data_IF_898201912305
#
_entry.id   IF_898201912305
#
_cell.length_a   1.000
_cell.length_b   1.000
_cell.length_c   1.000
_cell.angle_alpha   90.00
_cell.angle_beta   90.00
_cell.angle_gamma   90.00
#
_symmetry.space_group_name_H-M   'P 1'
#
loop_
_entity.id
_entity.type
_entity.pdbx_description
1 polymer ?
#
# COMPACT_ATOMS: atom_id res chain seq x y z
N UNK A 1 -43.39 45.21 39.51
CA UNK A 1 -42.69 45.17 38.35
C UNK A 1 -41.69 46.01 38.13
N UNK A 2 -40.09 45.71 38.05
CA UNK A 2 -39.09 46.38 37.95
C UNK A 2 -38.65 45.87 37.05
N UNK A 3 -38.46 46.05 36.02
CA UNK A 3 -37.73 45.77 34.72
C UNK A 3 -35.92 46.32 35.03
N UNK A 4 -35.33 45.48 35.76
CA UNK A 4 -34.21 45.49 35.08
C UNK A 4 -33.42 45.48 33.83
N UNK A 5 -32.78 46.58 33.31
CA UNK A 5 -31.92 46.39 31.76
C UNK A 5 -30.62 46.04 31.87
N UNK A 6 -30.38 45.31 31.12
CA UNK A 6 -28.68 44.98 31.20
C UNK A 6 -27.63 46.01 30.44
N UNK A 7 -27.08 46.32 31.31
CA UNK A 7 -25.95 47.13 31.03
C UNK A 7 -24.94 46.35 29.75
N UNK A 8 -24.34 47.34 28.96
CA UNK A 8 -23.73 46.56 27.45
C UNK A 8 -21.93 46.31 28.38
N UNK A 9 -21.54 45.21 28.87
CA UNK A 9 -20.52 45.00 29.11
C UNK A 9 -19.65 43.72 28.11
N UNK A 10 -20.23 43.82 27.25
CA UNK A 10 -19.29 43.35 25.74
C UNK A 10 -18.03 43.65 25.51
N UNK A 11 -17.50 45.14 25.59
CA UNK A 11 -16.52 45.61 25.35
C UNK A 11 -15.02 45.25 26.27
N UNK A 12 -15.12 44.68 27.11
CA UNK A 12 -13.71 43.97 27.80
C UNK A 12 -13.47 42.52 27.85
N UNK A 13 -15.08 41.43 27.40
CA UNK A 13 -14.75 40.62 27.10
C UNK A 13 -13.75 39.99 25.73
N UNK A 14 -14.67 40.97 24.74
CA UNK A 14 -13.78 41.16 23.33
C UNK A 14 -12.20 41.27 23.38
N UNK A 15 -12.08 42.23 24.29
CA UNK A 15 -10.16 42.97 24.17
C UNK A 15 -9.58 41.52 24.84
N UNK A 16 -10.15 40.84 25.71
CA UNK A 16 -9.50 39.89 26.74
C UNK A 16 -9.38 38.48 25.69
N UNK A 17 -10.75 38.16 24.72
CA UNK A 17 -10.65 37.72 24.04
C UNK A 17 -9.58 37.54 22.50
N UNK A 18 -9.13 38.48 21.89
CA UNK A 18 -8.37 38.76 21.30
C UNK A 18 -7.19 39.10 21.98
N UNK A 19 -6.33 39.35 22.62
CA UNK A 19 -5.57 38.87 23.52
C UNK A 19 -5.23 37.51 23.48
N UNK A 20 -5.65 36.72 24.12
CA UNK A 20 -5.51 35.11 23.95
C UNK A 20 -5.11 34.48 22.94
N UNK A 21 -6.34 34.69 21.85
CA UNK A 21 -5.97 34.92 20.48
C UNK A 21 -4.33 34.84 19.40
N UNK A 22 -4.07 36.00 20.32
CA UNK A 22 -2.95 36.92 19.94
C UNK A 22 -1.65 35.84 20.28
N UNK A 23 -2.27 35.76 21.83
CA UNK A 23 -0.88 34.91 22.40
C UNK A 23 -0.78 33.68 22.02
N UNK A 24 -1.91 32.70 21.56
CA UNK A 24 -2.05 31.50 21.40
C UNK A 24 -1.10 31.35 19.66
N UNK A 25 -0.99 32.60 18.93
CA UNK A 25 -0.58 32.49 17.83
C UNK A 25 0.39 32.33 17.55
N UNK A 26 0.96 33.60 18.49
CA UNK A 26 2.64 33.74 18.70
C UNK A 26 3.30 32.54 19.69
N UNK A 27 2.52 31.74 20.44
CA UNK A 27 3.24 30.22 20.85
C UNK A 27 3.80 29.48 20.08
N UNK A 28 2.48 29.31 19.06
CA UNK A 28 2.50 28.30 17.71
C UNK A 28 3.42 28.89 17.08
N UNK A 29 3.62 29.69 16.63
CA UNK A 29 4.48 30.35 15.93
C UNK A 29 6.32 29.64 15.98
N UNK A 30 5.90 30.53 17.60
CA UNK A 30 7.34 29.69 18.36
C UNK A 30 7.75 28.28 18.18
N UNK A 31 6.93 27.29 18.51
CA UNK A 31 6.56 26.06 18.44
C UNK A 31 6.81 25.97 17.27
N UNK A 32 6.71 26.03 16.18
CA UNK A 32 6.70 25.87 14.51
C UNK A 32 8.17 26.40 14.18
N UNK A 33 8.86 27.26 14.56
CA UNK A 33 10.15 27.31 14.60
C UNK A 33 11.37 26.19 15.43
N UNK A 34 10.85 26.27 16.67
CA UNK A 34 11.52 24.89 17.28
C UNK A 34 11.65 23.76 16.41
N UNK A 35 10.10 23.30 16.01
CA UNK A 35 10.11 22.18 15.03
C UNK A 35 10.21 22.23 14.24
N UNK A 36 10.85 23.30 13.12
CA UNK A 36 11.52 23.50 12.09
C UNK A 36 12.80 24.60 12.16
N UNK A 37 13.77 24.07 12.19
CA UNK A 37 15.07 25.26 12.63
C UNK A 37 15.40 25.59 11.34
N UNK A 38 15.61 26.41 10.88
CA UNK A 38 15.37 27.48 9.62
C UNK A 38 16.53 26.53 9.04
N UNK A 39 16.18 25.57 8.18
CA UNK A 39 17.40 25.02 6.58
C UNK A 39 17.32 26.41 5.84
N UNK A 40 18.55 26.57 5.87
CA UNK A 40 18.69 27.68 4.55
C UNK A 40 18.57 26.89 3.50
N UNK A 41 17.19 26.82 3.22
CA UNK A 41 16.93 26.30 1.91
C UNK A 41 17.01 27.73 0.83
N UNK A 42 18.43 28.05 0.61
CA UNK A 42 18.43 28.37 -0.61
C UNK A 42 17.13 28.37 -1.43
N UNK A 43 16.20 29.51 -1.04
CA UNK A 43 15.12 29.35 -2.50
C UNK A 43 16.09 29.67 -3.68
N UNK A 44 16.43 28.81 -4.43
CA UNK A 44 16.64 28.47 -5.88
C UNK A 44 15.07 28.85 -6.70
N UNK A 45 14.88 30.24 -6.71
CA UNK A 45 13.78 30.76 -7.49
C UNK A 45 13.95 29.96 -8.73
N UNK A 46 13.14 29.06 -9.67
CA UNK A 46 13.45 28.57 -10.62
C UNK A 46 13.43 29.59 -11.39
N UNK A 47 14.31 30.26 -12.21
CA UNK A 47 13.55 31.05 -13.24
C UNK A 47 12.46 30.33 -13.90
N UNK A 48 11.66 30.63 -14.68
CA UNK A 48 10.19 30.80 -15.23
C UNK A 48 10.85 30.22 -16.41
N UNK A 49 11.24 29.22 -16.85
CA UNK A 49 11.63 28.76 -18.18
C UNK A 49 10.76 28.58 -19.04
N UNK A 50 11.03 29.10 -20.62
CA UNK A 50 9.74 29.02 -21.20
C UNK A 50 9.55 26.83 -21.44
N UNK A 51 10.33 26.28 -21.41
CA UNK A 51 10.24 24.75 -21.13
C UNK A 51 9.64 24.51 -20.08
N UNK A 52 8.67 24.97 -19.31
CA UNK A 52 7.71 24.79 -18.21
C UNK A 52 6.75 24.40 -18.91
N UNK A 53 6.11 24.87 -19.59
CA UNK A 53 5.14 24.52 -20.39
C UNK A 53 4.89 23.55 -21.67
N UNK A 54 6.25 22.90 -22.00
CA UNK A 54 6.38 21.91 -22.71
C UNK A 54 7.05 20.79 -22.56
N UNK A 55 7.47 21.25 -21.23
CA UNK A 55 7.99 19.82 -20.18
C UNK A 55 7.07 19.34 -20.13
N UNK A 56 5.98 20.02 -19.41
CA UNK A 56 4.56 19.73 -18.11
C UNK A 56 3.70 19.04 -19.55
N UNK A 57 3.47 18.96 -20.69
CA UNK A 57 2.49 18.57 -21.78
C UNK A 57 3.39 17.38 -22.06
N UNK A 58 4.68 17.29 -22.68
CA UNK A 58 5.42 16.08 -22.69
C UNK A 58 5.71 15.09 -22.15
N UNK A 59 5.75 15.65 -20.76
CA UNK A 59 6.03 14.57 -19.83
C UNK A 59 4.54 13.89 -19.60
N UNK A 60 3.24 14.30 -19.69
CA UNK A 60 1.92 13.46 -19.82
C UNK A 60 1.52 12.61 -20.20
N UNK A 61 1.68 13.01 -21.41
CA UNK A 61 1.51 11.89 -22.71
C UNK A 61 2.95 10.89 -22.72
N UNK A 62 3.98 11.32 -22.43
CA UNK A 62 5.03 10.65 -21.85
C UNK A 62 5.27 9.06 -20.85
N UNK A 63 4.56 9.57 -19.73
CA UNK A 63 4.05 9.09 -18.44
C UNK A 63 2.90 8.46 -18.84
N UNK A 64 1.65 8.35 -19.41
CA UNK A 64 0.71 7.91 -19.81
C UNK A 64 1.12 6.54 -20.60
N UNK A 65 1.97 7.00 -21.77
CA UNK A 65 2.49 5.87 -22.65
C UNK A 65 3.08 4.43 -21.73
N UNK A 66 3.99 5.29 -20.85
CA UNK A 66 5.11 4.63 -20.24
C UNK A 66 4.08 3.88 -19.43
N UNK A 67 3.50 4.21 -18.51
CA UNK A 67 2.46 3.75 -17.95
C UNK A 67 1.47 2.60 -18.48
N UNK A 68 0.90 2.72 -19.81
CA UNK A 68 -0.09 1.93 -20.25
C UNK A 68 1.20 0.66 -20.65
N UNK A 69 2.28 1.19 -21.05
CA UNK A 69 3.05 0.09 -21.88
C UNK A 69 3.57 -0.63 -20.43
N UNK A 70 3.55 0.11 -18.88
CA UNK A 70 3.58 -0.95 -17.77
C UNK A 70 2.59 -2.06 -17.22
N UNK A 71 1.24 -1.39 -17.40
CA UNK A 71 0.08 -2.66 -17.02
C UNK A 71 -0.04 -3.20 -18.39
N UNK A 72 0.37 -2.85 -19.62
CA UNK A 72 0.51 -4.00 -20.68
C UNK A 72 1.12 -5.49 -20.15
N UNK A 73 2.54 -5.30 -19.29
CA UNK A 73 3.93 -5.96 -19.42
C UNK A 73 3.27 -6.73 -17.85
N UNK A 74 2.83 -5.87 -16.90
CA UNK A 74 2.37 -6.65 -15.51
C UNK A 74 1.31 -7.24 -15.26
N UNK A 75 0.13 -6.69 -16.18
CA UNK A 75 -1.11 -7.44 -16.05
C UNK A 75 -0.83 -8.92 -15.57
N UNK A 76 -0.42 -9.61 -16.39
CA UNK A 76 0.15 -11.05 -16.59
C UNK A 76 0.70 -11.14 -15.25
N UNK A 77 1.27 -10.69 -14.38
CA UNK A 77 2.30 -11.25 -13.14
C UNK A 77 0.98 -10.56 -11.99
N UNK A 78 0.23 -9.99 -12.31
CA UNK A 78 -0.74 -9.53 -11.02
C UNK A 78 -1.70 -10.40 -10.87
N UNK A 79 -2.45 -10.91 -9.84
CA UNK A 79 -3.51 -11.35 -9.67
C UNK A 79 -4.50 -10.40 -8.77
N UNK A 80 -5.93 -10.32 -8.94
CA UNK A 80 -6.49 -9.47 -8.01
C UNK A 80 -7.27 -10.69 -7.31
N UNK A 81 -7.49 -10.43 -5.55
CA UNK A 81 -8.04 -11.54 -4.25
C UNK A 81 -8.79 -10.81 -3.50
N UNK A 82 -9.62 -11.29 -3.34
CA UNK A 82 -10.75 -11.05 -2.70
C UNK A 82 -10.21 -11.52 -1.26
N UNK A 83 -10.53 -10.48 0.24
CA UNK A 83 -10.25 -10.67 0.86
C UNK A 83 -11.64 -10.63 2.01
N UNK A 84 -12.07 -11.53 2.79
CA UNK A 84 -12.58 -11.58 4.21
C UNK A 84 -12.61 -11.79 5.32
N UNK A 85 -13.31 -11.42 6.62
CA UNK A 85 -12.76 -11.15 7.89
C UNK A 85 -12.53 -12.51 8.65
N UNK A 86 -11.35 -12.52 8.94
CA UNK A 86 -11.12 -13.79 9.34
C UNK A 86 -12.20 -14.94 10.63
N UNK A 87 -13.12 -13.89 11.30
CA UNK A 87 -14.17 -14.97 11.78
C UNK A 87 -15.02 -14.86 11.40
N UNK A 88 -15.40 -14.98 9.51
CA UNK A 88 -16.50 -15.12 8.88
C UNK A 88 -16.49 -16.71 8.38
N UNK A 89 -15.00 -16.95 8.32
CA UNK A 89 -13.94 -18.26 8.06
C UNK A 89 -14.65 -19.22 8.97
N UNK A 90 -14.05 -18.65 10.46
CA UNK A 90 -13.85 -19.90 11.44
C UNK A 90 -15.28 -20.18 12.22
N UNK A 91 -16.45 -19.21 11.41
CA UNK A 91 -17.82 -19.94 12.16
C UNK A 91 -18.09 -21.15 11.32
N UNK A 92 -17.78 -21.09 9.91
CA UNK A 92 -18.42 -22.27 9.17
C UNK A 92 -17.62 -23.67 9.41
N UNK A 93 -16.14 -23.38 9.47
CA UNK A 93 -15.46 -24.81 9.88
C UNK A 93 -15.85 -25.72 10.79
N UNK A 94 -17.05 -25.11 11.49
CA UNK A 94 -17.98 -25.67 13.20
C UNK A 94 -18.46 -26.10 13.12
N UNK A 95 -19.49 -25.49 12.01
CA UNK A 95 -21.27 -26.30 12.06
C UNK A 95 -21.33 -26.97 10.37
N UNK A 96 -20.39 -28.33 10.75
CA UNK A 96 -21.10 -29.48 10.25
C UNK A 96 -21.53 -30.35 11.27
N UNK A 97 -23.02 -30.10 11.51
CA UNK A 97 -23.75 -31.11 11.96
C UNK A 97 -23.88 -32.45 11.43
N UNK A 98 -23.98 -33.53 11.80
CA UNK A 98 -23.50 -34.61 10.88
C UNK A 98 -25.05 -35.77 10.94
N UNK A 99 -25.80 -34.92 10.85
CA UNK A 99 -27.49 -35.57 10.44
C UNK A 99 -27.91 -34.94 9.36
N UNK A 100 -28.49 -35.13 8.27
CA UNK A 100 -30.15 -35.51 8.15
C UNK A 100 -30.68 -34.05 7.37
N UNK A 101 -30.07 -33.38 6.19
CA UNK A 101 -31.00 -33.43 5.35
C UNK A 101 -30.91 -32.78 4.00
N UNK A 102 -31.05 -32.91 3.03
CA UNK A 102 -30.46 -32.90 1.66
C UNK A 102 -31.50 -31.84 1.08
N UNK A 103 -31.23 -30.24 1.75
CA UNK A 103 -32.31 -29.19 1.24
C UNK A 103 -31.03 -28.26 0.03
N UNK A 104 -31.27 -28.14 -0.73
CA UNK A 104 -30.43 -27.59 -2.12
C UNK A 104 -30.88 -25.76 -1.34
N UNK A 105 -30.28 -25.57 0.14
CA UNK A 105 -30.13 -24.10 0.32
C UNK A 105 -28.87 -23.49 -0.33
N UNK A 106 -28.33 -23.30 -1.00
CA UNK A 106 -27.39 -22.33 -1.37
C UNK A 106 -26.78 -21.56 -0.41
N UNK A 107 -25.61 -22.10 0.36
CA UNK A 107 -25.39 -21.11 1.32
C UNK A 107 -24.70 -19.59 0.11
N UNK A 108 -25.18 -18.41 1.35
CA UNK A 108 -24.79 -17.51 0.47
C UNK A 108 -23.57 -17.30 0.77
N UNK A 109 -22.85 -17.09 -0.51
CA UNK A 109 -21.33 -16.82 -0.85
C UNK A 109 -20.78 -15.47 0.55
N UNK A 110 -19.70 -15.64 1.37
CA UNK A 110 -19.11 -14.55 1.81
C UNK A 110 -18.64 -13.30 1.11
N UNK A 111 -19.65 -12.22 1.22
CA UNK A 111 -19.14 -11.32 0.40
C UNK A 111 -17.24 -10.56 0.75
N UNK A 112 -16.71 -10.28 -0.25
CA UNK A 112 -15.38 -9.76 -0.02
C UNK A 112 -15.61 -8.05 0.47
N UNK A 113 -15.27 -8.25 2.04
CA UNK A 113 -14.91 -6.59 2.41
C UNK A 113 -13.93 -6.09 1.83
N UNK A 114 -12.56 -6.64 1.18
CA UNK A 114 -11.84 -5.93 0.62
C UNK A 114 -11.27 -7.01 -0.37
N UNK A 115 -10.22 -6.36 -1.11
CA UNK A 115 -9.74 -6.60 -2.23
C UNK A 115 -8.07 -6.50 -2.31
N UNK A 116 -7.13 -7.58 -2.67
CA UNK A 116 -5.87 -7.35 -2.18
C UNK A 116 -5.29 -7.94 -3.57
N UNK A 117 -3.90 -7.51 -4.03
CA UNK A 117 -2.97 -7.71 -4.93
C UNK A 117 -2.16 -8.44 -4.97
N UNK A 118 -2.28 -9.57 -5.63
CA UNK A 118 -1.01 -10.79 -5.43
C UNK A 118 0.20 -10.54 -6.76
N UNK A 119 1.52 -10.01 -6.73
CA UNK A 119 2.17 -10.26 -7.31
C UNK A 119 2.90 -12.04 -7.83
N UNK A 120 2.97 -12.16 -9.11
CA UNK A 120 3.39 -13.31 -9.37
C UNK A 120 4.62 -13.26 -9.19
N UNK A 121 5.39 -14.44 -8.37
CA UNK A 121 6.66 -14.67 -8.42
C UNK A 121 6.92 -15.69 -8.86
N UNK A 122 6.32 -16.88 -9.13
CA UNK A 122 6.28 -18.21 -9.66
C UNK A 122 5.67 -18.30 -10.89
N UNK A 123 5.59 -18.82 -11.76
CA UNK A 123 4.75 -19.53 -12.36
C UNK A 123 2.94 -19.87 -12.04
N UNK A 124 3.08 -20.42 -10.79
CA UNK A 124 1.96 -20.81 -10.24
C UNK A 124 1.85 -20.58 -9.30
N UNK A 125 2.70 -19.23 -8.31
CA UNK A 125 2.25 -19.48 -6.93
C UNK A 125 2.69 -17.44 -6.83
N UNK A 126 1.88 -16.56 -6.08
CA UNK A 126 1.77 -15.24 -6.00
C UNK A 126 2.19 -14.71 -4.65
N UNK A 127 2.61 -13.75 -4.13
CA UNK A 127 3.10 -13.18 -3.07
C UNK A 127 2.25 -11.92 -2.91
N UNK A 128 1.05 -11.95 -1.58
CA UNK A 128 -0.04 -11.02 -1.42
C UNK A 128 0.51 -10.45 -0.06
N UNK A 129 -0.12 -9.19 0.25
CA UNK A 129 0.16 -8.37 1.47
C UNK A 129 -1.41 -8.51 2.08
N UNK A 130 -1.43 -9.33 3.52
CA UNK A 130 -2.86 -9.80 3.88
C UNK A 130 -3.03 -9.00 5.61
N UNK A 131 -3.60 -7.58 5.39
CA UNK A 131 -3.97 -6.78 6.75
C UNK A 131 -4.55 -7.93 7.65
N UNK A 132 -4.09 -7.36 8.80
CA UNK A 132 -4.53 -8.00 10.27
C UNK A 132 -5.91 -8.37 10.33
N UNK A 133 -6.28 -9.57 10.79
CA UNK A 133 -7.87 -10.11 10.82
C UNK A 133 -8.72 -10.26 9.30
N UNK A 134 -7.85 -10.64 7.95
CA UNK A 134 -8.62 -10.30 6.61
C UNK A 134 -7.36 -11.89 6.62
N UNK A 135 -8.50 -12.39 5.42
CA UNK A 135 -7.59 -13.57 4.55
C UNK A 135 -8.10 -13.59 3.64
N UNK A 136 -7.04 -14.60 2.35
CA UNK A 136 -7.80 -14.43 1.30
C UNK A 136 -8.89 -15.77 0.86
N UNK A 137 -10.06 -15.09 0.48
CA UNK A 137 -11.11 -16.47 -0.34
C UNK A 137 -10.86 -16.66 -1.27
N UNK A 138 -11.05 -18.01 -1.74
CA UNK A 138 -11.54 -19.13 -2.82
C UNK A 138 -12.72 -18.48 -3.42
N UNK A 139 -12.18 -17.62 -4.52
CA UNK A 139 -13.68 -17.14 -5.06
C UNK A 139 -13.67 -18.76 -6.17
N UNK A 140 -15.26 -18.93 -6.63
CA UNK A 140 -15.73 -20.08 -7.01
C UNK A 140 -15.43 -20.88 -7.81
N UNK A 141 -14.98 -19.87 -8.44
CA UNK A 141 -14.02 -19.90 -10.32
C UNK A 141 -12.52 -20.34 -10.39
N UNK A 142 -12.13 -19.54 -9.09
CA UNK A 142 -10.78 -19.47 -9.00
C UNK A 142 -10.15 -20.27 -7.96
N UNK A 143 -9.13 -21.15 -8.12
CA UNK A 143 -8.57 -22.06 -6.92
C UNK A 143 -7.24 -21.16 -6.44
N UNK A 144 -7.47 -20.13 -5.63
CA UNK A 144 -6.31 -19.79 -4.86
C UNK A 144 -6.59 -20.54 -2.94
N UNK A 145 -5.21 -20.67 -3.46
CA UNK A 145 -5.14 -21.76 -2.36
C UNK A 145 -3.71 -21.11 -1.73
N UNK A 146 -4.17 -20.60 -0.09
CA UNK A 146 -2.90 -20.12 0.91
C UNK A 146 -1.84 -21.58 0.96
N UNK A 147 -0.71 -21.62 0.48
CA UNK A 147 0.26 -21.91 0.58
C UNK A 147 1.03 -22.25 1.65
N UNK A 148 1.26 -20.86 2.23
CA UNK A 148 1.92 -20.33 3.57
C UNK A 148 1.32 -18.84 3.97
N UNK A 149 1.37 -18.32 4.94
CA UNK A 149 0.70 -17.24 5.47
C UNK A 149 1.96 -16.77 6.88
N UNK A 150 2.91 -15.96 6.69
CA UNK A 150 3.28 -15.25 7.99
C UNK A 150 2.76 -13.70 8.54
N UNK A 151 2.17 -14.12 9.60
CA UNK A 151 1.18 -13.56 10.33
C UNK A 151 2.27 -12.36 10.80
N UNK A 152 3.51 -12.13 11.13
CA UNK A 152 4.36 -11.17 11.86
C UNK A 152 4.62 -10.25 10.37
N UNK A 153 4.75 -10.72 9.36
CA UNK A 153 4.89 -9.86 8.00
C UNK A 153 3.70 -9.49 7.24
N UNK A 154 2.70 -9.76 7.49
CA UNK A 154 1.55 -9.75 6.94
C UNK A 154 1.57 -10.25 5.72
N UNK A 155 1.97 -11.04 5.17
CA UNK A 155 2.26 -11.53 4.12
C UNK A 155 1.94 -13.08 3.87
N UNK A 156 0.78 -13.54 2.74
CA UNK A 156 0.59 -15.17 2.43
C UNK A 156 1.42 -15.34 0.86
N UNK A 157 1.32 -16.07 0.45
CA UNK A 157 2.16 -16.83 -0.23
C UNK A 157 1.06 -18.13 -1.30
N UNK A 158 0.11 -17.37 -2.05
CA UNK A 158 -1.17 -18.05 -2.87
C UNK A 158 -0.82 -18.99 -4.01
N UNK A 159 -1.10 -20.19 -4.17
CA UNK A 159 -1.58 -20.71 -5.19
C UNK A 159 -2.44 -20.50 -6.31
N UNK A 160 -1.89 -19.92 -7.63
CA UNK A 160 -2.77 -19.06 -8.60
C UNK A 160 -2.50 -20.18 -9.97
N UNK A 161 -3.67 -20.23 -10.98
CA UNK A 161 -3.75 -20.93 -12.25
C UNK A 161 -2.55 -19.66 -12.64
N UNK A 162 -1.95 -20.62 -13.84
CA UNK A 162 -1.02 -19.89 -14.28
C UNK A 162 -1.85 -19.19 -15.13
N UNK A 163 -1.04 -17.74 -15.83
CA UNK A 163 -1.02 -17.23 -16.55
C UNK A 163 -0.83 -17.47 -18.03
N UNK A 164 -1.66 -17.22 -18.78
CA UNK A 164 -1.13 -17.70 -20.29
C UNK A 164 -0.36 -16.79 -20.40
N UNK A 165 0.47 -17.18 -21.32
CA UNK A 165 1.68 -16.20 -21.76
C UNK A 165 3.17 -16.16 -20.98
N UNK A 166 2.79 -16.71 -19.78
CA UNK A 166 3.77 -16.55 -18.06
C UNK A 166 4.35 -17.47 -18.12
N UNK A 167 4.58 -18.63 -18.89
CA UNK A 167 5.24 -19.64 -18.86
C UNK A 167 7.12 -19.40 -18.43
N UNK A 168 7.83 -19.63 -17.77
CA UNK A 168 8.68 -19.14 -17.87
C UNK A 168 8.84 -17.91 -17.53
N UNK A 169 8.26 -16.42 -17.00
CA UNK A 169 8.45 -15.46 -16.62
C UNK A 169 8.77 -15.50 -14.90
N UNK A 170 9.92 -15.44 -14.24
CA UNK A 170 10.15 -14.90 -13.02
C UNK A 170 10.37 -13.57 -12.48
N UNK A 171 9.54 -13.17 -12.15
CA UNK A 171 9.57 -11.51 -11.55
C UNK A 171 11.04 -11.46 -10.81
N UNK A 172 11.22 -11.96 -9.80
CA UNK A 172 12.24 -11.71 -9.01
C UNK A 172 13.90 -11.54 -9.30
N UNK A 173 14.35 -11.81 -10.63
CA UNK A 173 15.70 -12.09 -11.04
C UNK A 173 15.54 -10.68 -11.75
N UNK A 174 14.63 -10.47 -12.56
CA UNK A 174 14.40 -9.32 -12.98
C UNK A 174 14.41 -7.85 -12.37
N UNK A 175 13.95 -8.17 -11.12
CA UNK A 175 14.00 -6.70 -9.82
C UNK A 175 14.87 -5.75 -10.01
N UNK A 176 14.45 -4.86 -9.21
CA UNK A 176 15.44 -4.04 -9.17
C UNK A 176 16.27 -3.78 -7.96
N UNK A 177 17.63 -4.58 -7.97
CA UNK A 177 18.07 -4.59 -6.50
C UNK A 177 18.51 -3.81 -5.84
N UNK A 178 18.92 -2.10 -6.09
CA UNK A 178 19.14 -1.28 -5.56
C UNK A 178 18.89 -0.16 -6.31
N UNK A 179 18.57 0.61 -4.79
CA UNK A 179 17.15 1.95 -5.64
C UNK A 179 18.01 3.06 -5.51
N UNK A 180 17.85 3.45 -6.90
CA UNK A 180 18.87 4.81 -7.36
C UNK A 180 18.64 6.08 -6.87
N UNK A 181 17.93 5.95 -5.28
CA UNK A 181 17.77 7.31 -4.71
C UNK A 181 16.39 8.28 -4.86
N UNK A 182 15.80 8.64 -6.35
CA UNK A 182 14.89 9.02 -6.84
C UNK A 182 14.51 8.13 -7.89
N UNK A 183 13.27 8.12 -8.17
CA UNK A 183 12.20 7.83 -9.03
C UNK A 183 10.99 7.86 -9.39
N UNK A 184 10.18 7.57 -10.56
CA UNK A 184 9.32 7.51 -10.97
C UNK A 184 8.41 5.77 -10.75
N UNK A 185 7.89 5.54 -10.15
CA UNK A 185 7.37 4.01 -10.13
C UNK A 185 5.70 3.90 -10.67
N UNK A 186 5.30 3.08 -11.63
CA UNK A 186 3.77 2.67 -11.08
C UNK A 186 3.31 1.75 -10.09
N UNK A 187 2.84 2.49 -8.98
CA UNK A 187 2.04 1.87 -7.49
C UNK A 187 0.44 1.44 -8.32
N UNK A 188 0.75 0.30 -8.51
CA UNK A 188 -0.39 -0.93 -8.18
C UNK A 188 -1.19 -1.07 -7.20
N UNK A 189 -2.77 -1.13 -7.59
CA UNK A 189 -3.30 -1.48 -6.13
C UNK A 189 -4.65 -2.18 -6.39
N UNK A 190 -5.69 -3.38 -5.88
CA UNK A 190 -6.49 -4.22 -6.00
C UNK A 190 -8.05 -3.10 -5.98
N UNK A 191 -8.46 -3.10 -6.93
CA UNK A 191 -9.86 -3.44 -6.87
C UNK A 191 -11.15 -4.03 -6.97
N UNK A 192 -12.46 -4.20 -6.62
CA UNK A 192 -12.85 -4.88 -7.38
C UNK A 192 -13.48 -5.12 -9.07
N UNK A 193 -13.22 -4.43 -9.54
CA UNK A 193 -12.88 -4.62 -11.02
C UNK A 193 -11.91 -4.95 -11.80
N UNK A 194 -10.58 -4.81 -11.03
CA UNK A 194 -9.36 -5.42 -11.33
C UNK A 194 -8.26 -4.64 -10.66
N UNK A 195 -6.72 -4.43 -11.17
CA UNK A 195 -5.44 -3.87 -10.77
C UNK A 195 -6.08 -2.70 -11.47
N UNK A 196 -5.62 -1.16 -10.36
CA UNK A 196 -5.29 -0.01 -11.25
C UNK A 196 -3.91 0.59 -11.25
N UNK A 197 -3.10 1.53 -11.83
CA UNK A 197 -2.36 2.23 -11.95
C UNK A 197 -1.96 3.25 -12.25
N UNK A 198 -1.44 3.74 -10.92
CA UNK A 198 -0.98 5.62 -10.45
C UNK A 198 0.51 5.53 -10.45
N UNK A 199 1.12 6.56 -11.02
CA UNK A 199 2.51 7.48 -11.11
C UNK A 199 2.99 7.70 -9.81
N UNK A 200 3.98 7.23 -9.34
CA UNK A 200 4.12 7.50 -7.91
C UNK A 200 5.77 8.33 -8.03
N UNK A 201 6.06 9.46 -7.24
CA UNK A 201 7.43 9.85 -6.85
C UNK A 201 7.65 9.13 -5.81
N UNK A 202 8.76 8.38 -6.21
CA UNK A 202 9.57 7.88 -4.71
C UNK A 202 10.62 9.01 -4.38
N UNK A 203 10.90 10.09 -3.61
CA UNK A 203 11.94 10.66 -3.16
C UNK A 203 12.95 10.29 -2.61
N UNK A 204 13.89 10.57 -2.51
CA UNK A 204 15.11 10.27 -1.85
C UNK A 204 14.57 9.37 -0.32
N UNK A 205 15.27 7.83 -0.10
CA UNK A 205 14.89 7.24 1.34
C UNK A 205 15.92 6.94 1.72
N UNK A 206 16.44 7.05 2.79
CA UNK A 206 17.29 6.26 3.77
C UNK A 206 16.78 4.89 3.89
N UNK A 207 17.58 3.55 4.04
CA UNK A 207 17.04 2.96 4.24
C UNK A 207 16.99 2.30 5.87
N UNK A 208 15.96 1.93 6.23
CA UNK A 208 15.69 1.59 7.54
C UNK A 208 16.14 0.16 7.63
N UNK A 209 16.70 -0.33 8.95
CA UNK A 209 16.71 -1.86 9.19
C UNK A 209 15.32 -2.31 9.89
N UNK A 210 14.84 -3.21 9.62
CA UNK A 210 13.65 -3.55 10.53
C UNK A 210 13.97 -5.25 10.61
N UNK A 211 13.69 -5.54 11.54
CA UNK A 211 14.65 -7.07 12.91
C UNK A 211 13.65 -8.49 11.77
N UNK A 212 12.26 -7.82 10.79
CA UNK A 212 11.51 -8.45 10.21
C UNK A 212 11.96 -8.82 8.94
N UNK A 213 12.49 -8.17 8.16
CA UNK A 213 13.34 -8.23 7.12
C UNK A 213 14.50 -8.50 7.15
N UNK A 214 15.16 -9.13 5.80
CA UNK A 214 16.67 -9.95 5.67
C UNK A 214 17.11 -8.42 4.98
N UNK A 215 17.45 -7.58 4.76
CA UNK A 215 17.34 -6.19 4.08
C UNK A 215 16.75 -5.23 4.36
N UNK A 216 17.43 -4.29 4.19
CA UNK A 216 16.60 -2.52 4.86
C UNK A 216 15.69 -2.06 3.79
N UNK A 217 14.51 -1.99 4.81
CA UNK A 217 13.52 -1.50 4.23
C UNK A 217 13.36 -0.07 3.71
N UNK A 218 12.57 0.77 2.81
CA UNK A 218 12.01 2.21 2.51
C UNK A 218 11.21 2.41 3.07
N UNK A 219 10.74 3.33 3.86
CA UNK A 219 9.89 4.23 4.54
C UNK A 219 8.17 4.50 3.22
N UNK A 220 7.19 4.17 3.36
CA UNK A 220 6.68 4.32 2.51
C UNK A 220 6.16 6.10 2.23
N UNK A 221 6.37 6.47 3.39
CA UNK A 221 6.07 8.07 3.56
C UNK A 221 6.95 8.99 2.19
N UNK A 222 8.02 8.27 1.96
CA UNK A 222 8.34 9.03 0.62
C UNK A 222 7.88 9.37 -0.72
N UNK A 223 6.44 8.63 -1.10
CA UNK A 223 5.02 8.39 -1.28
C UNK A 223 4.19 9.06 -1.05
N UNK A 224 3.42 9.66 -1.28
CA UNK A 224 2.22 10.22 -0.31
C UNK A 224 0.93 9.35 -0.65
N UNK A 225 1.16 8.41 -1.30
CA UNK A 225 0.01 7.60 -1.77
C UNK A 225 -0.13 6.20 -1.58
N UNK A 226 0.61 5.61 -0.90
CA UNK A 226 1.17 4.30 -0.88
C UNK A 226 0.36 3.60 0.18
N UNK A 227 -0.71 3.06 0.05
CA UNK A 227 -1.22 1.74 1.08
C UNK A 227 -0.68 0.32 0.95
N UNK A 228 -0.81 0.17 1.80
CA UNK A 228 -0.34 -1.04 2.24
C UNK A 228 -1.25 -2.27 1.58
N UNK A 229 -0.46 -2.81 0.59
CA UNK A 229 -1.07 -3.69 -0.43
C UNK A 229 -0.52 -3.15 -1.56
N UNK A 230 -0.05 -2.24 -2.03
CA UNK A 230 0.32 -1.51 -3.62
C UNK A 230 1.42 -1.89 -3.46
N UNK A 231 1.65 -2.54 -5.02
CA UNK A 231 2.74 -3.28 -5.83
C UNK A 231 3.79 -2.30 -6.54
N UNK A 232 4.83 -2.07 -6.88
CA UNK A 232 5.77 -0.72 -7.35
C UNK A 232 6.40 -1.35 -7.80
N UNK A 233 6.32 -0.56 -9.54
CA UNK A 233 7.51 -1.14 -10.51
C UNK A 233 7.89 -0.26 -11.28
N UNK A 234 9.08 -0.35 -11.40
CA UNK A 234 9.12 1.21 -12.27
C UNK A 234 8.59 1.03 -14.05
N UNK A 235 9.28 2.31 -14.33
CA UNK A 235 8.27 2.61 -15.67
C UNK A 235 9.49 1.77 -17.11
N UNK A 236 10.45 1.01 -16.42
CA UNK A 236 10.51 -0.27 -17.15
C UNK A 236 9.89 -1.68 -17.13
N UNK A 237 9.10 -1.44 -15.89
CA UNK A 237 8.33 -2.61 -15.65
C UNK A 237 9.36 -4.03 -14.86
N UNK A 238 10.19 -3.43 -14.70
CA UNK A 238 11.34 -4.15 -13.27
C UNK A 238 10.52 -3.83 -11.72
N UNK A 239 10.24 -5.12 -11.60
CA UNK A 239 9.58 -5.08 -9.99
C UNK A 239 10.71 -4.40 -8.68
N UNK A 240 9.89 -3.38 -7.81
CA UNK A 240 10.64 -2.69 -7.01
C UNK A 240 10.54 -3.44 -5.65
N UNK A 241 9.37 -3.39 -5.09
CA UNK A 241 8.64 -4.24 -4.13
C UNK A 241 7.23 -3.73 -3.88
N UNK A 242 6.89 -4.25 -2.22
CA UNK A 242 5.80 -3.96 -2.23
C UNK A 242 5.36 -3.41 -0.69
N UNK A 243 4.31 -2.85 -0.57
CA UNK A 243 3.94 -1.88 0.49
C UNK A 243 3.28 -3.06 1.65
N UNK A 244 4.35 -2.83 3.16
CA UNK A 244 3.40 -3.66 4.06
C UNK A 244 3.64 -2.80 5.06
N UNK A 245 2.66 -3.36 6.33
CA UNK A 245 2.39 -2.60 7.36
C UNK A 245 1.20 -1.34 7.33
N UNK A 246 0.41 -1.90 8.03
CA UNK A 246 -1.31 -0.91 8.52
C UNK A 246 -0.71 -0.03 8.70
N UNK A 247 0.03 0.69 10.11
CA UNK A 247 0.31 1.70 11.01
C UNK A 247 1.75 2.45 10.54
N UNK A 248 2.78 1.44 10.22
CA UNK A 248 3.82 2.57 9.62
C UNK A 248 3.91 1.41 8.67
N UNK A 249 3.67 2.35 7.30
CA UNK A 249 3.61 1.47 5.74
C UNK A 249 5.82 1.60 5.60
N UNK A 250 5.57 -0.06 4.86
CA UNK A 250 7.20 0.40 4.39
C UNK A 250 7.11 -0.32 3.35
N UNK A 251 8.20 0.02 2.33
CA UNK A 251 8.41 -0.49 0.88
C UNK A 251 9.42 -1.82 1.13
N UNK A 252 9.05 -3.12 1.49
CA UNK A 252 9.62 -3.90 0.83
C UNK A 252 10.17 -4.69 -0.01
N UNK A 253 11.71 -4.38 -0.59
CA UNK A 253 12.10 -4.45 -1.63
C UNK A 253 12.45 -5.98 -2.06
N UNK A 254 11.98 -5.85 -3.51
CA UNK A 254 11.96 -7.13 -4.00
C UNK A 254 13.50 -8.27 -3.21
N UNK A 255 14.42 -8.15 -3.67
CA UNK A 255 15.49 -8.92 -2.62
C UNK A 255 15.16 -9.82 -1.08
N UNK A 256 14.35 -8.36 -0.33
CA UNK A 256 13.41 -9.54 1.03
C UNK A 256 12.72 -9.97 0.72
N UNK A 257 11.90 -9.78 -0.52
CA UNK A 257 10.72 -10.48 -0.66
C UNK A 257 11.53 -12.05 -1.12
N UNK A 258 12.49 -12.31 -2.30
CA UNK A 258 13.55 -13.52 -2.60
C UNK A 258 13.42 -14.55 -1.36
N UNK A 259 14.17 -13.82 -0.33
CA UNK A 259 14.91 -14.26 0.98
C UNK A 259 13.42 -14.85 1.32
N UNK A 260 12.56 -14.14 1.50
CA UNK A 260 11.34 -14.52 2.13
C UNK A 260 10.74 -15.93 1.67
N UNK A 261 10.21 -15.89 0.15
CA UNK A 261 9.94 -17.15 -0.37
C UNK A 261 11.03 -18.02 -0.30
N UNK A 262 11.96 -17.98 -0.53
CA UNK A 262 12.49 -19.38 -0.26
C UNK A 262 12.74 -19.97 1.44
N UNK A 263 12.58 -19.21 2.52
CA UNK A 263 12.09 -19.70 3.58
C UNK A 263 10.55 -20.13 3.98
N UNK A 264 9.94 -19.50 2.88
CA UNK A 264 8.26 -19.98 2.99
C UNK A 264 8.12 -21.61 2.10
N UNK A 265 8.66 -21.18 1.07
CA UNK A 265 8.89 -22.80 0.50
C UNK A 265 9.50 -23.76 1.37
N UNK A 266 10.40 -23.63 2.21
CA UNK A 266 10.78 -24.63 2.82
C UNK A 266 10.40 -25.48 3.57
N UNK A 267 9.51 -27.00 3.56
CA UNK A 267 8.60 -27.27 4.59
C UNK A 267 8.94 -27.58 6.09
N UNK A 268 8.50 -27.20 6.72
CA UNK A 268 9.26 -27.42 8.50
C UNK A 268 9.77 -26.44 9.17
N UNK A 269 10.05 -25.26 8.52
CA UNK A 269 10.96 -24.38 9.23
C UNK A 269 9.40 -23.08 9.75
N UNK A 270 8.62 -23.08 9.99
CA UNK A 270 7.38 -22.56 10.45
C UNK A 270 8.26 -22.23 11.84
N UNK A 271 8.36 -21.05 12.53
CA UNK A 271 8.41 -20.42 13.94
C UNK A 271 7.87 -20.82 14.99
N UNK A 272 7.55 -21.82 15.51
CA UNK A 272 6.52 -22.52 16.52
C UNK A 272 6.55 -21.17 17.67
#
# INVERSE_FOLDING_TARGET
MASHVPEPQSGRETRLLVLVVGVAVVVLLLLARWRYPYSDMSVVTPSSAPLAGLAARATFDEMSGALSDVVGRVSPLTVVVPLAADSDVKTRSREAPADDEVGDDEEPMPEAEAWGLAVRVRGDLALMYVPPAMMPIRDGESVIDVVAHDPEREIALLRVPPAAGTAGLDLLPASVRTFPGFTFAAALSATSIGPTVQPVFLGRAESLVDPRWSHGVLPASVGSQLTPGTVLFSLNSRFIGLVVGAEDPIIVPAPAIETLMQAMETPGSAPQ
#
